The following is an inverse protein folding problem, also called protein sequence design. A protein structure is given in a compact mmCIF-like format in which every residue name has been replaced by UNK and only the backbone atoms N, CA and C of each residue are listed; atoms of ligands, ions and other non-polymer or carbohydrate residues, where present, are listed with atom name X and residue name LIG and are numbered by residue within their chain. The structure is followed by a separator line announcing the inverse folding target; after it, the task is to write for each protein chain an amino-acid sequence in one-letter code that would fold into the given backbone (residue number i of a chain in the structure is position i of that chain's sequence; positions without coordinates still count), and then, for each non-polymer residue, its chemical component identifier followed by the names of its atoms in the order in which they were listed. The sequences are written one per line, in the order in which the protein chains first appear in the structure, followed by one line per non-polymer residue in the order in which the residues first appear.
data_IF_535023507913
#
_entry.id   IF_535023507913
#
_cell.length_a   1.000
_cell.length_b   1.000
_cell.length_c   1.000
_cell.angle_alpha   90.00
_cell.angle_beta   90.00
_cell.angle_gamma   90.00
#
_symmetry.space_group_name_H-M   'P 1'
#
loop_
_entity.id
_entity.type
_entity.pdbx_description
1 polymer ?
#
# COMPACT_ATOMS: atom_id res chain seq x y z
N UNK A 1 -38.24 24.29 -16.44
CA UNK A 1 -37.38 23.87 -17.24
C UNK A 1 -36.68 23.07 -15.55
N UNK A 2 -37.23 21.85 -15.83
CA UNK A 2 -36.06 21.34 -14.52
C UNK A 2 -35.27 19.87 -15.13
N UNK A 3 -33.99 20.27 -15.27
CA UNK A 3 -33.26 19.33 -15.23
C UNK A 3 -31.97 19.27 -13.90
N UNK A 4 -32.74 18.66 -12.75
CA UNK A 4 -31.58 18.85 -11.75
C UNK A 4 -31.32 17.45 -11.53
N UNK A 5 -30.22 16.89 -12.50
CA UNK A 5 -29.33 15.18 -12.73
C UNK A 5 -28.83 15.82 -11.31
N UNK A 6 -29.20 14.91 -10.47
CA UNK A 6 -28.31 14.09 -9.31
C UNK A 6 -27.14 14.00 -10.66
N UNK A 7 -26.15 14.88 -9.40
CA UNK A 7 -24.50 14.56 -10.64
C UNK A 7 -23.94 13.36 -9.42
N UNK A 8 -24.06 12.47 -9.78
CA UNK A 8 -23.00 11.55 -9.94
C UNK A 8 -21.76 11.48 -9.79
N UNK A 9 -20.62 12.66 -8.88
CA UNK A 9 -19.31 12.32 -9.10
C UNK A 9 -18.70 11.52 -8.51
N UNK A 10 -17.66 11.00 -9.45
CA UNK A 10 -16.42 10.10 -9.02
C UNK A 10 -15.62 10.77 -7.63
N UNK A 11 -15.66 10.24 -6.88
CA UNK A 11 -14.67 10.38 -5.24
C UNK A 11 -13.36 10.18 -5.56
N UNK A 12 -12.88 9.66 -6.68
CA UNK A 12 -11.68 9.48 -6.84
C UNK A 12 -10.81 11.27 -7.55
N UNK A 13 -11.79 10.88 -8.77
CA UNK A 13 -11.34 12.39 -9.73
C UNK A 13 -12.04 13.19 -9.63
N UNK A 14 -13.21 13.31 -8.92
CA UNK A 14 -14.03 14.38 -8.92
C UNK A 14 -15.16 14.44 -10.35
N UNK A 15 -14.35 13.71 -11.69
CA UNK A 15 -15.83 13.89 -13.05
C UNK A 15 -17.03 13.26 -12.26
N UNK A 16 -17.70 13.90 -13.30
CA UNK A 16 -18.94 13.04 -13.68
C UNK A 16 -19.10 11.89 -13.99
N UNK A 17 -19.95 10.82 -13.74
CA UNK A 17 -20.54 9.20 -13.89
C UNK A 17 -21.61 9.39 -14.78
N UNK A 18 -21.24 8.68 -15.93
CA UNK A 18 -22.57 8.12 -16.76
C UNK A 18 -23.95 7.45 -15.68
N UNK A 19 -24.82 7.49 -16.31
CA UNK A 19 -26.17 6.36 -15.33
C UNK A 19 -26.32 4.86 -15.65
N UNK A 20 -25.55 4.90 -17.19
CA UNK A 20 -25.28 3.56 -17.66
C UNK A 20 -23.68 2.69 -17.55
N UNK A 21 -22.65 3.36 -17.01
CA UNK A 21 -21.55 3.28 -16.60
C UNK A 21 -21.37 2.25 -15.23
N UNK A 22 -20.67 1.46 -14.98
CA UNK A 22 -20.08 0.51 -13.88
C UNK A 22 -19.81 1.85 -13.23
N UNK A 23 -19.86 1.64 -11.96
CA UNK A 23 -19.38 2.31 -10.93
C UNK A 23 -18.92 1.52 -9.76
N UNK A 24 -17.95 1.55 -8.94
CA UNK A 24 -18.12 1.10 -7.80
C UNK A 24 -18.61 1.61 -6.37
N UNK A 25 -19.22 1.36 -5.72
CA UNK A 25 -19.99 1.74 -4.63
C UNK A 25 -18.97 1.06 -3.24
N UNK A 26 -18.64 2.21 -2.31
CA UNK A 26 -17.97 1.44 -0.98
C UNK A 26 -18.94 2.24 0.36
N UNK A 27 -19.09 1.33 0.89
CA UNK A 27 -19.94 2.01 2.03
C UNK A 27 -18.93 2.31 3.49
N UNK A 28 -18.60 3.52 3.64
CA UNK A 28 -18.00 3.97 5.38
C UNK A 28 -19.03 4.94 5.48
N UNK A 29 -19.34 4.67 6.83
CA UNK A 29 -20.06 6.24 7.73
C UNK A 29 -20.27 7.39 7.05
N UNK A 30 -21.27 7.34 6.74
CA UNK A 30 -22.27 8.10 5.97
C UNK A 30 -22.49 8.42 4.55
N UNK A 31 -22.89 7.25 3.85
CA UNK A 31 -23.15 7.18 2.27
C UNK A 31 -23.62 8.29 1.55
N UNK A 32 -22.60 8.26 0.19
CA UNK A 32 -22.75 7.77 -0.87
C UNK A 32 -21.35 7.57 -1.83
N UNK A 33 -20.62 7.31 -1.38
CA UNK A 33 -19.11 7.42 -1.96
C UNK A 33 -19.45 6.59 -3.38
N UNK A 34 -19.10 7.04 -4.76
CA UNK A 34 -19.19 6.48 -6.02
C UNK A 34 -17.84 6.18 -6.35
N UNK A 35 -17.19 5.68 -7.07
CA UNK A 35 -16.13 6.19 -7.96
C UNK A 35 -15.72 5.24 -9.29
N UNK A 36 -15.03 5.57 -10.39
CA UNK A 36 -14.88 5.18 -11.83
C UNK A 36 -14.36 3.56 -11.37
N UNK A 37 -14.34 2.36 -11.64
CA UNK A 37 -13.33 1.37 -11.70
C UNK A 37 -12.42 1.38 -11.38
N UNK A 38 -11.59 2.41 -13.05
CA UNK A 38 -10.15 2.92 -12.63
C UNK A 38 -9.46 3.62 -11.60
N UNK A 39 -10.53 5.03 -10.95
CA UNK A 39 -10.60 5.20 -9.84
C UNK A 39 -9.97 4.78 -8.12
N UNK A 40 -10.89 3.75 -8.16
CA UNK A 40 -10.81 2.71 -7.02
C UNK A 40 -9.63 2.12 -6.97
N UNK A 41 -8.60 2.71 -7.05
CA UNK A 41 -7.48 1.95 -6.20
C UNK A 41 -6.57 3.29 -5.63
N UNK A 42 -5.23 1.82 -5.15
CA UNK A 42 -4.29 1.79 -3.85
C UNK A 42 -3.47 3.49 -3.80
N UNK A 43 -3.91 4.48 -2.84
CA UNK A 43 -2.97 5.72 -3.39
C UNK A 43 -1.44 5.63 -3.41
N UNK A 44 -1.03 4.63 -2.79
CA UNK A 44 0.23 4.51 -3.10
C UNK A 44 0.79 3.09 -4.25
N UNK A 45 0.10 2.43 -4.53
CA UNK A 45 0.98 1.64 -5.46
C UNK A 45 0.24 1.72 -6.53
N UNK A 46 -1.23 2.44 -6.43
CA UNK A 46 -2.21 2.35 -7.96
C UNK A 46 -2.97 1.13 -8.25
N UNK A 47 -3.05 0.24 -7.30
CA UNK A 47 -3.50 -0.96 -7.51
C UNK A 47 -5.06 -1.23 -7.35
N UNK A 48 -5.62 -1.22 -8.09
CA UNK A 48 -7.42 -1.19 -8.57
C UNK A 48 -7.85 -2.07 -7.19
N UNK A 49 -8.75 -1.80 -6.60
CA UNK A 49 -9.27 -2.30 -5.82
C UNK A 49 -10.43 -2.72 -5.64
N UNK A 50 -10.84 -2.88 -6.93
CA UNK A 50 -12.30 -3.71 -7.22
C UNK A 50 -12.25 -5.28 -7.20
N UNK A 51 -13.04 -5.67 -6.19
CA UNK A 51 -13.40 -6.93 -5.88
C UNK A 51 -12.15 -7.14 -4.51
N UNK A 52 -11.28 -6.29 -4.44
CA UNK A 52 -9.96 -6.68 -3.34
C UNK A 52 -10.46 -6.02 -1.81
N UNK A 53 -10.00 -6.11 -0.97
CA UNK A 53 -10.12 -5.89 0.79
C UNK A 53 -9.30 -4.59 0.46
N UNK A 54 -10.24 -3.40 0.89
CA UNK A 54 -9.63 -2.08 0.52
C UNK A 54 -9.73 -1.08 2.02
N UNK A 55 -8.68 -0.48 2.43
CA UNK A 55 -8.60 0.09 3.34
C UNK A 55 -9.08 1.59 3.36
N UNK A 56 -10.25 2.20 4.28
CA UNK A 56 -10.13 4.12 3.59
C UNK A 56 -10.14 4.70 5.18
N UNK A 57 -8.82 5.53 4.81
CA UNK A 57 -7.96 6.30 5.93
C UNK A 57 -7.44 7.56 5.69
N UNK A 58 -7.64 8.25 6.33
CA UNK A 58 -7.56 10.03 6.09
C UNK A 58 -8.15 10.15 4.75
N UNK A 59 -9.25 9.93 4.31
CA UNK A 59 -10.20 10.27 2.90
C UNK A 59 -8.97 9.38 1.91
N UNK A 60 -8.62 8.80 2.12
CA UNK A 60 -7.67 7.65 0.62
C UNK A 60 -7.92 6.09 0.84
N UNK A 61 -8.06 5.67 -0.44
CA UNK A 61 -7.89 3.98 -0.22
C UNK A 61 -6.31 3.60 -0.41
N UNK A 62 -6.55 2.39 0.33
CA UNK A 62 -5.13 1.89 0.49
C UNK A 62 -5.43 -0.07 0.41
N UNK A 63 -4.48 -0.41 -0.03
CA UNK A 63 -4.70 -2.21 -0.03
C UNK A 63 -4.42 -2.66 1.02
N UNK A 64 -4.40 -3.76 1.61
CA UNK A 64 -4.09 -4.23 2.81
C UNK A 64 -2.58 -4.14 3.27
N UNK A 65 -1.54 -4.18 1.92
CA UNK A 65 -0.30 -4.25 2.08
C UNK A 65 0.22 -2.85 2.47
N UNK A 66 -0.64 -1.52 2.48
CA UNK A 66 0.37 -0.21 2.27
C UNK A 66 -0.02 0.29 3.43
N UNK A 67 -1.71 -0.45 3.93
CA UNK A 67 -2.46 0.34 5.09
C UNK A 67 -1.87 0.00 6.29
N UNK A 68 -1.41 -1.65 6.31
CA UNK A 68 -0.81 -2.13 7.50
C UNK A 68 0.77 -1.75 7.31
N UNK A 69 1.81 -1.33 6.74
CA UNK A 69 2.51 -0.57 6.42
C UNK A 69 2.69 0.75 7.15
N UNK A 70 1.79 1.56 6.90
CA UNK A 70 0.90 2.57 8.24
C UNK A 70 1.15 2.39 9.13
N UNK A 71 0.97 0.98 9.79
CA UNK A 71 0.29 0.63 11.12
C UNK A 71 2.03 -0.09 11.98
N UNK A 72 2.86 -0.76 10.93
CA UNK A 72 3.80 -1.52 11.44
C UNK A 72 5.10 -1.83 10.20
N UNK A 73 6.00 -1.31 10.56
CA UNK A 73 7.34 -1.61 9.48
C UNK A 73 7.23 -3.32 9.01
N UNK A 74 7.57 -3.29 7.38
CA UNK A 74 7.61 -4.59 7.30
C UNK A 74 9.20 -5.11 6.86
N UNK A 75 9.58 -5.83 7.13
CA UNK A 75 10.87 -6.68 6.73
C UNK A 75 11.14 -6.69 5.51
N UNK A 76 12.32 -6.07 5.27
CA UNK A 76 12.85 -6.34 3.54
C UNK A 76 13.37 -7.81 3.07
N UNK A 77 13.63 -8.33 3.83
CA UNK A 77 14.10 -10.00 3.75
C UNK A 77 13.64 -10.79 3.66
N UNK A 78 11.56 -10.48 4.33
CA UNK A 78 11.19 -11.96 4.04
C UNK A 78 9.34 -11.15 3.81
N UNK A 79 9.72 -9.47 3.67
CA UNK A 79 8.35 -9.70 3.08
C UNK A 79 7.09 -9.30 4.43
N UNK A 80 7.69 -9.76 5.58
CA UNK A 80 6.24 -9.63 6.78
C UNK A 80 6.12 -8.88 7.31
N UNK A 81 5.45 -8.43 7.86
CA UNK A 81 5.45 -7.28 9.08
C UNK A 81 5.65 -7.39 10.64
N UNK A 82 6.53 -6.94 10.58
CA UNK A 82 7.38 -6.85 12.10
C UNK A 82 6.85 -6.53 13.20
N UNK A 83 5.82 -7.44 14.08
CA UNK A 83 5.42 -7.47 15.01
C UNK A 83 6.43 -6.71 16.76
N UNK A 84 7.33 -7.10 16.48
CA UNK A 84 7.99 -6.86 17.57
C UNK A 84 9.05 -5.94 17.50
N UNK A 85 8.83 -4.92 18.81
CA UNK A 85 9.47 -3.37 18.89
C UNK A 85 11.15 -3.56 18.63
N UNK A 86 11.23 -4.47 18.54
CA UNK A 86 13.17 -4.53 18.39
C UNK A 86 13.27 -4.99 17.15
N UNK A 87 14.02 -4.56 16.08
CA UNK A 87 14.07 -4.53 15.08
C UNK A 87 15.10 -3.55 13.97
N UNK A 88 15.82 -3.78 13.56
CA UNK A 88 17.04 -3.61 12.46
C UNK A 88 16.48 -2.53 11.60
N UNK A 89 17.16 -1.03 11.69
CA UNK A 89 16.28 -0.07 10.78
C UNK A 89 18.18 0.54 9.85
N UNK A 90 17.40 -0.03 8.75
CA UNK A 90 18.42 0.93 7.68
C UNK A 90 18.41 1.96 7.23
N UNK A 91 19.15 2.63 6.43
CA UNK A 91 19.39 3.52 5.42
C UNK A 91 18.06 3.40 4.80
N UNK A 92 17.75 5.01 4.29
CA UNK A 92 16.07 4.96 3.42
C UNK A 92 14.68 4.36 4.32
N UNK A 93 15.02 3.98 5.73
CA UNK A 93 13.66 3.96 6.07
C UNK A 93 13.15 2.53 5.94
N UNK A 94 13.92 1.55 5.65
CA UNK A 94 13.87 0.30 5.66
C UNK A 94 14.09 -0.43 6.73
N UNK A 95 13.13 -2.01 7.07
CA UNK A 95 13.03 -2.30 8.19
C UNK A 95 13.39 -3.99 8.27
N UNK A 96 14.02 -4.59 9.16
CA UNK A 96 14.48 -6.03 8.99
C UNK A 96 14.25 -6.55 10.35
N UNK A 97 13.69 -7.58 10.83
CA UNK A 97 13.97 -8.87 11.73
C UNK A 97 15.29 -8.90 11.92
N UNK A 98 15.23 -9.04 13.12
CA UNK A 98 17.26 -9.54 13.62
C UNK A 98 17.49 -10.08 12.91
N UNK A 99 17.20 -11.42 12.55
CA UNK A 99 17.50 -12.65 11.60
C UNK A 99 17.95 -12.27 10.29
N UNK A 100 16.86 -11.06 9.81
CA UNK A 100 17.11 -11.26 8.31
C UNK A 100 18.00 -9.67 8.12
N UNK A 101 18.35 -9.26 8.59
CA UNK A 101 19.83 -8.19 8.70
C UNK A 101 20.66 -8.78 8.95
N UNK A 102 21.06 -9.67 7.44
CA UNK A 102 21.94 -10.32 7.14
C UNK A 102 22.44 -9.79 5.48
N UNK A 103 24.00 -10.65 5.07
CA UNK A 103 24.28 -9.68 3.92
C UNK A 103 23.76 -11.37 3.21
N UNK A 104 23.11 -10.91 2.34
CA UNK A 104 22.80 -12.24 1.13
C UNK A 104 23.77 -13.52 0.78
N UNK A 105 25.18 -12.47 0.67
CA UNK A 105 26.29 -13.42 0.27
C UNK A 105 26.98 -14.36 1.11
N UNK A 106 27.19 -13.89 2.12
CA UNK A 106 28.09 -14.13 3.77
C UNK A 106 27.30 -14.63 4.82
N UNK A 107 25.79 -14.40 5.01
CA UNK A 107 25.19 -14.41 6.09
C UNK A 107 25.84 -13.43 7.24
N UNK A 108 26.59 -12.83 7.27
CA UNK A 108 27.36 -11.94 8.41
C UNK A 108 26.46 -11.15 8.41
N UNK A 109 25.46 -10.36 9.33
CA UNK A 109 24.74 -9.25 10.17
C UNK A 109 25.16 -8.08 9.45
N UNK A 110 24.98 -7.03 9.23
CA UNK A 110 24.72 -6.20 8.42
C UNK A 110 25.13 -4.84 9.64
N UNK A 111 25.29 -5.18 10.96
CA UNK A 111 25.17 -4.57 11.85
C UNK A 111 27.32 -4.72 12.12
N UNK A 112 27.76 -5.11 11.27
CA UNK A 112 29.24 -5.35 11.34
C UNK A 112 29.65 -5.10 9.80
N UNK A 113 30.97 -4.72 9.76
CA UNK A 113 31.72 -4.23 8.65
C UNK A 113 31.69 -5.48 7.64
N UNK A 114 31.01 -5.54 6.69
CA UNK A 114 30.97 -6.53 5.45
C UNK A 114 31.50 -6.32 4.45
N UNK A 115 32.35 -6.44 3.52
CA UNK A 115 32.44 -6.36 2.04
C UNK A 115 32.00 -6.08 0.99
N UNK A 116 31.14 -7.02 1.43
CA UNK A 116 30.18 -7.12 0.22
C UNK A 116 28.29 -6.34 0.59
N UNK A 117 28.47 -5.50 1.65
CA UNK A 117 27.74 -4.59 1.91
C UNK A 117 26.94 -3.71 0.92
N UNK A 118 27.91 -3.52 0.32
CA UNK A 118 27.31 -2.62 -1.25
C UNK A 118 26.26 -3.35 -2.10
N UNK A 119 26.21 -4.89 -1.98
CA UNK A 119 25.56 -5.69 -2.86
C UNK A 119 24.28 -5.94 -2.64
N UNK A 120 23.55 -5.06 -1.33
CA UNK A 120 22.05 -5.17 -0.51
C UNK A 120 21.20 -4.53 -1.24
N UNK A 121 21.11 -3.62 -2.03
CA UNK A 121 20.47 -2.53 -2.72
C UNK A 121 19.61 -3.54 -4.66
N UNK A 122 19.86 -4.75 -4.58
CA UNK A 122 19.18 -5.51 -5.59
C UNK A 122 18.25 -6.43 -5.66
N UNK A 123 17.82 -7.22 -4.26
CA UNK A 123 16.94 -8.23 -4.69
C UNK A 123 15.47 -8.31 -3.51
N UNK A 124 14.88 -7.35 -3.78
CA UNK A 124 13.33 -7.31 -3.89
C UNK A 124 13.26 -8.85 -4.45
N UNK A 125 12.33 -9.69 -3.82
CA UNK A 125 12.23 -10.76 -4.14
C UNK A 125 10.93 -10.68 -5.33
N UNK A 126 11.35 -10.19 -6.40
CA UNK A 126 10.07 -10.84 -7.54
C UNK A 126 9.73 -12.57 -7.37
N UNK A 127 8.56 -12.53 -6.89
CA UNK A 127 7.71 -13.85 -7.09
C UNK A 127 6.35 -13.40 -7.16
#
# INVERSE_FOLDING_TARGET
MPLNVEQRLCSGCLGSVDKDSPVVFAQREGYDALWHPSCFACSVCGLLLVDLVYFWTNQRLYCGRHYCESQRPRCRGCDELIFSESYQSGSGGRAWHREHFCCWRCGQGLDQSCPHASDLEQHSFQD
#
